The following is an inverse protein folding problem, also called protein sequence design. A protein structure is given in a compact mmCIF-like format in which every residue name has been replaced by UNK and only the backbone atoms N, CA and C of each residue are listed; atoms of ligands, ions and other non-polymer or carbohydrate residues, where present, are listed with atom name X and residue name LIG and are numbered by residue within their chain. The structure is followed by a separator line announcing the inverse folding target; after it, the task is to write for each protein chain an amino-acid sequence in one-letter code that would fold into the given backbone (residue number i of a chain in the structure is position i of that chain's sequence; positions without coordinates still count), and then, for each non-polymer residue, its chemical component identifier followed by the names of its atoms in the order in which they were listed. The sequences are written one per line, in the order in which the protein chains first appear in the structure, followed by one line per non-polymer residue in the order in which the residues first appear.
data_IF_606321309725
#
_entry.id   IF_606321309725
#
_cell.length_a   1.000
_cell.length_b   1.000
_cell.length_c   1.000
_cell.angle_alpha   90.00
_cell.angle_beta   90.00
_cell.angle_gamma   90.00
#
_symmetry.space_group_name_H-M   'P 1'
#
loop_
_entity.id
_entity.type
_entity.pdbx_description
1 polymer ?
#
# COMPACT_ATOMS: atom_id res chain seq x y z
N UNK A 1 -26.96 5.48 -10.62
CA UNK A 1 -25.36 5.10 -11.15
C UNK A 1 -24.66 4.71 -10.07
N UNK A 2 -24.06 3.94 -9.75
CA UNK A 2 -23.46 3.59 -7.97
C UNK A 2 -21.51 4.21 -8.44
N UNK A 3 -21.57 5.35 -7.52
CA UNK A 3 -20.29 6.15 -7.62
C UNK A 3 -19.30 5.15 -7.04
N UNK A 4 -18.55 5.06 -7.68
CA UNK A 4 -16.96 4.43 -7.37
C UNK A 4 -16.03 5.23 -6.75
N UNK A 5 -14.87 5.14 -6.17
CA UNK A 5 -13.59 6.03 -5.62
C UNK A 5 -12.45 5.10 -5.31
N UNK A 6 -11.38 5.22 -5.92
CA UNK A 6 -9.99 4.90 -6.19
C UNK A 6 -8.83 5.88 -4.80
N UNK A 7 -8.88 5.90 -4.32
CA UNK A 7 -8.35 5.77 -3.02
C UNK A 7 -6.58 5.80 -3.13
N UNK A 8 -6.13 6.47 -2.93
CA UNK A 8 -4.91 6.33 -2.51
C UNK A 8 -3.96 6.00 -1.06
N UNK A 9 -3.77 4.77 -1.00
CA UNK A 9 -3.34 4.19 0.50
C UNK A 9 -2.56 4.32 1.28
N UNK A 10 -1.24 5.38 0.59
CA UNK A 10 -0.39 6.53 1.63
C UNK A 10 -0.86 7.63 1.86
N UNK A 11 -1.44 8.32 1.34
CA UNK A 11 -2.04 9.60 1.08
C UNK A 11 -3.51 9.52 2.34
N UNK A 12 -4.28 8.62 2.04
CA UNK A 12 -5.63 8.95 2.39
C UNK A 12 -5.95 7.94 3.65
N UNK A 13 -5.26 6.55 3.69
CA UNK A 13 -5.46 5.41 4.76
C UNK A 13 -4.06 5.73 5.56
N UNK A 14 -3.24 5.31 5.25
CA UNK A 14 -1.85 4.84 6.02
C UNK A 14 -1.10 4.77 5.21
N UNK A 15 0.29 5.98 5.45
CA UNK A 15 1.65 5.64 5.10
C UNK A 15 2.08 4.94 4.84
N UNK A 16 2.48 3.62 4.29
CA UNK A 16 3.61 3.05 4.09
C UNK A 16 4.85 2.72 4.12
N UNK A 17 5.46 4.04 3.43
CA UNK A 17 7.00 4.61 3.37
C UNK A 17 7.62 4.37 4.50
N UNK A 18 7.48 4.81 5.40
CA UNK A 18 8.47 4.74 6.65
C UNK A 18 8.50 3.17 6.70
N UNK A 19 7.44 2.08 7.06
CA UNK A 19 7.87 0.83 6.91
C UNK A 19 8.40 0.20 5.98
N UNK A 20 8.56 0.93 4.23
CA UNK A 20 9.03 0.49 3.71
C UNK A 20 10.71 0.70 3.80
N UNK A 21 10.96 1.76 3.84
CA UNK A 21 12.17 2.28 4.19
C UNK A 21 12.98 1.62 5.33
N UNK A 22 12.20 1.18 6.56
CA UNK A 22 12.97 0.32 7.87
C UNK A 22 13.27 -1.13 7.44
N UNK A 23 12.57 -1.26 6.38
CA UNK A 23 12.57 -2.78 5.67
C UNK A 23 13.94 -3.24 4.86
N UNK A 24 13.92 -1.96 4.19
CA UNK A 24 15.18 -1.53 3.71
C UNK A 24 16.40 -1.78 4.15
N UNK A 25 16.30 -1.19 5.35
CA UNK A 25 17.63 -0.99 6.03
C UNK A 25 17.91 -2.34 6.74
N UNK A 26 16.42 -2.91 7.05
CA UNK A 26 16.58 -4.56 7.79
C UNK A 26 17.47 -5.12 7.00
N UNK A 27 17.00 -4.76 5.75
CA UNK A 27 17.35 -6.34 4.35
C UNK A 27 19.03 -6.05 4.36
N UNK A 28 18.85 -4.73 4.01
CA UNK A 28 20.80 -4.43 4.26
C UNK A 28 21.91 -5.05 4.78
N UNK A 29 21.51 -4.82 6.09
CA UNK A 29 21.60 -5.51 7.33
C UNK A 29 21.78 -7.29 7.77
N UNK A 30 20.69 -7.84 7.12
CA UNK A 30 20.46 -9.29 7.33
C UNK A 30 21.56 -10.09 6.15
N UNK A 31 21.06 -9.67 4.76
CA UNK A 31 21.29 -10.12 3.70
C UNK A 31 22.79 -9.83 3.41
N UNK A 32 22.91 -8.65 3.45
CA UNK A 32 24.50 -7.86 3.45
C UNK A 32 25.64 -9.03 3.12
N UNK A 33 26.04 -9.89 3.56
CA UNK A 33 27.13 -10.89 3.91
C UNK A 33 27.01 -12.12 2.67
N UNK A 34 24.92 -11.99 1.93
CA UNK A 34 25.02 -13.00 0.67
C UNK A 34 25.26 -11.71 -0.41
N UNK A 35 23.98 -10.63 -0.66
CA UNK A 35 23.94 -10.08 -1.66
C UNK A 35 23.88 -8.32 -0.67
N UNK A 36 25.17 -7.88 -0.79
CA UNK A 36 24.75 -6.36 -0.79
C UNK A 36 23.83 -5.64 -0.84
N UNK A 37 22.91 -4.93 -0.44
CA UNK A 37 22.15 -3.92 -0.89
C UNK A 37 22.38 -2.69 -0.18
N UNK A 38 22.54 -1.49 -0.78
CA UNK A 38 22.32 -0.19 -0.29
C UNK A 38 21.18 0.46 -0.48
N UNK A 39 19.90 0.62 0.52
CA UNK A 39 18.95 1.30 -0.17
C UNK A 39 18.73 2.98 -0.77
N UNK A 40 20.25 3.64 -0.39
CA UNK A 40 20.72 4.42 -1.09
C UNK A 40 20.63 4.98 -2.51
N UNK A 41 20.84 3.62 -3.17
CA UNK A 41 20.94 3.72 -4.56
C UNK A 41 19.77 2.91 -4.91
N UNK A 42 18.66 2.45 -4.31
CA UNK A 42 17.25 2.59 -4.74
C UNK A 42 16.79 3.62 -5.57
N UNK A 43 15.79 3.44 -6.91
CA UNK A 43 14.82 4.16 -7.06
C UNK A 43 13.81 4.84 -6.02
N UNK A 44 14.08 6.48 -5.79
CA UNK A 44 12.76 6.96 -5.27
C UNK A 44 11.40 6.05 -5.76
N UNK A 45 11.07 5.40 -6.68
CA UNK A 45 9.82 4.89 -7.36
C UNK A 45 10.33 3.80 -7.06
N UNK A 46 8.75 3.43 -5.60
CA UNK A 46 9.05 2.07 -5.05
C UNK A 46 8.76 0.68 -6.17
N UNK A 47 8.05 1.28 -7.44
CA UNK A 47 8.05 -0.25 -8.59
C UNK A 47 9.31 -0.18 -9.32
N UNK A 48 10.07 0.77 -9.48
CA UNK A 48 11.58 0.48 -9.95
C UNK A 48 12.31 -0.17 -8.84
N UNK A 49 12.45 0.77 -7.39
CA UNK A 49 13.42 -0.04 -6.60
C UNK A 49 12.44 -1.31 -6.36
N UNK A 50 11.46 -2.12 -6.44
CA UNK A 50 10.99 -3.64 -6.34
C UNK A 50 11.74 -4.52 -7.22
N UNK A 51 11.84 -4.13 -8.69
CA UNK A 51 12.34 -4.50 -9.97
C UNK A 51 13.83 -4.57 -9.51
N UNK A 52 14.15 -3.50 -8.75
CA UNK A 52 15.62 -3.73 -8.67
C UNK A 52 15.84 -4.43 -7.51
N UNK A 53 15.18 -4.60 -6.55
CA UNK A 53 15.09 -6.08 -5.79
C UNK A 53 14.93 -6.95 -6.27
N UNK A 54 14.38 -7.41 -6.96
CA UNK A 54 13.69 -8.59 -7.86
C UNK A 54 15.37 -8.83 -8.64
N UNK A 55 15.67 -8.20 -9.26
CA UNK A 55 17.27 -8.28 -9.62
C UNK A 55 18.73 -8.78 -8.25
N UNK A 56 18.57 -7.74 -7.62
CA UNK A 56 18.89 -8.35 -5.94
C UNK A 56 18.74 -9.56 -5.78
N UNK A 57 17.50 -9.82 -5.49
CA UNK A 57 16.97 -11.11 -5.18
C UNK A 57 17.60 -12.47 -5.58
N UNK A 58 18.32 -12.72 -7.18
CA UNK A 58 18.77 -13.45 -7.99
C UNK A 58 19.88 -13.81 -7.48
N UNK A 59 20.69 -13.29 -6.51
CA UNK A 59 21.83 -13.34 -5.98
C UNK A 59 21.83 -14.62 -5.04
N UNK A 60 20.83 -15.02 -4.24
CA UNK A 60 20.51 -16.15 -3.80
C UNK A 60 19.85 -15.63 -2.55
N UNK A 61 19.05 -14.34 -2.59
CA UNK A 61 18.34 -14.03 -1.51
C UNK A 61 16.74 -15.04 -1.18
N UNK A 62 16.28 -15.14 -2.20
CA UNK A 62 15.46 -15.96 -2.82
C UNK A 62 14.16 -15.18 -2.35
N UNK A 63 13.10 -15.86 -1.96
CA UNK A 63 11.76 -14.80 -1.46
C UNK A 63 11.59 -13.86 -1.04
N UNK A 64 12.12 -12.57 -0.85
CA UNK A 64 11.91 -10.99 -0.72
C UNK A 64 10.66 -10.69 -0.57
N UNK A 65 9.69 -10.92 -1.15
CA UNK A 65 8.47 -10.03 -1.13
C UNK A 65 7.59 -10.76 0.47
N UNK A 66 8.12 -12.22 0.57
CA UNK A 66 7.49 -12.58 1.40
C UNK A 66 8.37 -12.87 3.02
N UNK A 67 9.27 -12.31 3.09
CA UNK A 67 9.87 -11.75 3.55
C UNK A 67 9.52 -10.50 4.29
N UNK A 68 9.20 -9.02 3.20
CA UNK A 68 8.81 -8.54 3.50
C UNK A 68 7.42 -8.73 4.27
N UNK A 69 6.82 -9.46 3.84
CA UNK A 69 5.19 -9.51 4.12
C UNK A 69 5.21 -9.60 5.59
N UNK A 70 6.11 -10.76 6.59
CA UNK A 70 6.21 -10.75 7.77
C UNK A 70 7.07 -9.78 8.26
N UNK A 71 7.83 -9.49 8.01
CA UNK A 71 8.43 -7.97 8.60
C UNK A 71 7.59 -7.41 8.87
N UNK A 72 7.21 -6.82 8.15
CA UNK A 72 5.64 -5.67 8.37
C UNK A 72 4.23 -6.04 9.32
N UNK A 73 4.50 -7.57 9.04
CA UNK A 73 3.54 -8.18 9.89
C UNK A 73 3.50 -7.69 11.70
N UNK A 74 4.83 -7.89 11.51
CA UNK A 74 5.76 -7.74 12.94
C UNK A 74 5.78 -6.28 13.56
N UNK A 75 5.95 -5.26 12.20
CA UNK A 75 6.08 -3.63 12.84
C UNK A 75 5.20 -2.84 12.44
N UNK A 76 3.97 -3.62 11.80
CA UNK A 76 2.41 -2.42 11.45
C UNK A 76 1.92 -2.17 12.44
N UNK A 77 2.34 -2.66 14.07
CA UNK A 77 1.74 -1.74 15.42
C UNK A 77 2.63 -0.61 15.35
N UNK A 78 3.68 -0.17 14.88
CA UNK A 78 4.85 0.72 15.36
C UNK A 78 4.62 1.90 14.43
N UNK A 79 4.14 1.60 13.10
CA UNK A 79 4.25 2.23 11.80
C UNK A 79 2.63 3.12 11.44
N UNK A 80 1.36 2.44 11.90
CA UNK A 80 0.22 2.32 11.34
C UNK A 80 -0.39 2.37 12.86
N UNK A 81 -1.46 3.92 12.38
CA UNK A 81 -2.31 4.01 13.36
C UNK A 81 -3.51 4.38 12.80
N UNK A 82 -4.80 3.58 13.53
CA UNK A 82 -6.21 3.49 12.96
C UNK A 82 -6.67 5.03 13.18
N UNK A 83 -7.15 5.90 12.03
CA UNK A 83 -8.01 7.09 12.23
C UNK A 83 -9.43 6.79 11.84
N UNK A 84 -9.82 6.77 13.12
CA UNK A 84 -11.52 6.68 13.49
C UNK A 84 -12.58 7.33 12.39
N UNK A 85 -11.69 8.83 11.69
CA UNK A 85 -11.94 9.73 10.47
C UNK A 85 -12.42 9.21 10.03
N UNK A 86 -11.08 8.84 9.25
CA UNK A 86 -11.39 8.09 7.64
C UNK A 86 -11.48 6.67 7.94
N UNK A 87 -11.93 5.56 9.00
CA UNK A 87 -12.87 4.65 9.11
C UNK A 87 -14.38 5.08 9.66
N UNK A 88 -14.65 6.21 9.88
CA UNK A 88 -16.14 6.92 9.66
C UNK A 88 -16.76 6.95 8.25
N UNK A 89 -15.45 7.74 7.59
CA UNK A 89 -16.15 8.54 5.90
C UNK A 89 -16.27 7.16 5.15
N UNK A 90 -15.18 6.20 5.05
CA UNK A 90 -14.93 4.93 4.22
C UNK A 90 -16.90 3.91 4.84
N UNK A 91 -17.26 3.67 6.16
CA UNK A 91 -18.40 3.10 6.30
C UNK A 91 -19.56 3.94 5.94
N UNK A 92 -19.94 5.56 5.90
CA UNK A 92 -20.95 6.02 5.22
C UNK A 92 -20.81 6.36 3.81
N UNK A 93 -19.56 6.38 3.01
CA UNK A 93 -19.66 5.61 2.02
C UNK A 93 -20.28 4.27 1.44
N UNK A 94 -19.60 3.69 1.96
CA UNK A 94 -20.06 2.00 1.96
C UNK A 94 -21.38 1.88 1.91
N UNK A 95 -21.96 2.01 3.30
CA UNK A 95 -23.33 2.27 3.50
C UNK A 95 -24.44 3.00 2.59
N UNK A 96 -23.75 3.95 1.89
CA UNK A 96 -24.56 4.97 0.75
C UNK A 96 -24.51 4.26 -0.65
N UNK A 97 -24.02 2.80 -0.56
CA UNK A 97 -23.62 1.99 -1.96
C UNK A 97 -21.87 2.34 -2.78
N UNK A 98 -21.68 3.10 -1.94
CA UNK A 98 -20.30 3.25 -3.16
C UNK A 98 -19.00 2.65 -3.21
N UNK A 99 -19.26 2.32 -4.40
CA UNK A 99 -17.97 1.15 -4.23
C UNK A 99 -16.46 2.03 -4.05
N UNK A 100 -15.62 1.04 -3.66
CA UNK A 100 -14.54 1.89 -2.79
C UNK A 100 -13.35 0.66 -2.89
N UNK A 101 -12.55 1.21 -3.72
CA UNK A 101 -10.64 0.97 -3.69
C UNK A 101 -9.73 1.38 -3.54
N UNK A 102 -8.25 0.96 -3.38
CA UNK A 102 -7.23 1.42 -2.78
C UNK A 102 -6.12 1.20 -3.82
N UNK A 103 -5.28 1.99 -4.39
CA UNK A 103 -4.01 1.83 -4.89
C UNK A 103 -3.01 1.71 -4.18
N UNK A 104 -1.50 1.78 -4.87
CA UNK A 104 -0.65 1.96 -4.02
C UNK A 104 0.74 1.40 -4.85
N UNK A 105 1.99 2.43 -5.01
CA UNK A 105 3.08 2.02 -5.74
C UNK A 105 3.63 1.35 -4.69
N UNK A 106 3.54 0.90 -3.41
CA UNK A 106 4.11 -0.38 -2.96
C UNK A 106 4.10 -1.64 -3.20
N UNK A 107 5.08 -2.74 -2.90
CA UNK A 107 4.49 -3.58 -3.11
C UNK A 107 3.50 -4.41 -2.75
N UNK A 108 2.88 -5.05 -3.08
CA UNK A 108 1.93 -6.10 -2.71
C UNK A 108 1.53 -6.82 -1.14
N UNK A 109 2.76 -7.21 -0.99
CA UNK A 109 2.96 -7.95 0.45
C UNK A 109 2.80 -6.63 1.31
N UNK A 110 3.53 -5.57 1.60
CA UNK A 110 3.06 -4.52 2.62
C UNK A 110 2.21 -3.54 2.45
N UNK A 111 1.35 -3.52 1.56
CA UNK A 111 0.10 -2.85 1.17
C UNK A 111 -0.93 -3.92 1.88
N UNK A 112 -0.82 -5.07 1.38
CA UNK A 112 -2.17 -6.08 2.16
C UNK A 112 -1.79 -6.18 3.46
N UNK A 113 -1.09 -5.82 4.49
CA UNK A 113 -0.56 -5.83 5.67
C UNK A 113 -1.13 -4.20 6.07
N UNK A 114 -1.07 -3.31 5.58
CA UNK A 114 -1.19 -2.38 6.42
C UNK A 114 -2.92 -1.99 5.79
N UNK A 115 -3.39 -3.18 5.18
CA UNK A 115 -4.81 -2.82 4.72
C UNK A 115 -5.89 -3.36 6.42
N UNK A 116 -4.83 -4.79 6.40
CA UNK A 116 -4.58 -5.56 7.15
C UNK A 116 -5.17 -5.19 8.91
N UNK A 117 -4.00 -4.65 9.37
CA UNK A 117 -3.54 -4.00 10.04
C UNK A 117 -4.93 -3.08 10.78
N UNK A 118 -4.63 -1.95 9.91
CA UNK A 118 -5.57 -0.80 9.56
C UNK A 118 -7.51 -1.28 9.61
N UNK A 119 -7.90 -2.45 9.77
CA UNK A 119 -8.72 -3.05 9.60
C UNK A 119 -9.99 -2.46 8.48
N UNK A 120 -9.58 -2.56 7.31
CA UNK A 120 -10.04 -2.08 6.08
C UNK A 120 -10.10 -3.01 5.19
N UNK A 121 -9.80 -4.30 5.05
CA UNK A 121 -10.01 -5.45 4.20
C UNK A 121 -11.49 -6.05 4.07
N UNK A 122 -12.83 -5.41 5.00
CA UNK A 122 -13.33 -5.82 4.75
C UNK A 122 -14.68 -4.41 3.84
N UNK A 123 -14.02 -3.52 3.62
CA UNK A 123 -14.52 -1.96 3.71
C UNK A 123 -13.96 -2.07 2.08
N UNK A 124 -12.91 -2.23 1.61
CA UNK A 124 -12.64 -2.22 0.30
C UNK A 124 -13.21 -2.75 -0.86
N UNK A 125 -13.61 -2.73 -1.92
CA UNK A 125 -13.83 -3.90 -3.00
C UNK A 125 -12.58 -4.43 -3.64
N UNK A 126 -11.67 -3.45 -3.56
CA UNK A 126 -10.51 -3.95 -4.95
C UNK A 126 -9.18 -3.00 -3.58
N UNK A 127 -7.88 -3.76 -3.61
CA UNK A 127 -6.70 -3.30 -3.61
C UNK A 127 -5.91 -3.75 -4.75
N UNK A 128 -5.27 -2.31 -5.10
CA UNK A 128 -4.12 -2.78 -6.32
C UNK A 128 -2.75 -2.37 -5.96
N UNK A 129 -1.84 -2.95 -6.25
CA UNK A 129 -0.27 -2.69 -5.66
C UNK A 129 0.81 -2.82 -6.68
N UNK A 130 1.63 -1.77 -6.64
CA UNK A 130 3.06 -1.66 -7.52
C UNK A 130 2.44 -1.08 -9.34
N UNK A 131 2.80 -1.70 -10.02
CA UNK A 131 2.71 -1.36 -11.45
C UNK A 131 1.43 -0.68 -12.11
N UNK A 132 1.39 0.53 -12.07
CA UNK A 132 0.33 0.58 -12.80
C UNK A 132 -0.91 0.33 -11.94
N UNK A 133 -0.96 0.72 -10.31
CA UNK A 133 -2.17 0.15 -9.57
C UNK A 133 -3.12 1.00 -10.06
N UNK A 134 -3.02 2.02 -10.54
CA UNK A 134 -3.86 3.08 -10.35
C UNK A 134 -5.39 2.70 -11.80
N UNK A 135 -4.51 2.16 -12.87
CA UNK A 135 -5.02 2.13 -13.78
C UNK A 135 -5.35 1.03 -13.97
N UNK A 136 -5.16 -0.21 -13.01
CA UNK A 136 -6.14 -1.69 -13.01
C UNK A 136 -7.21 -1.21 -12.09
N UNK A 137 -6.92 -0.39 -10.68
CA UNK A 137 -8.22 -0.46 -10.15
C UNK A 137 -9.07 0.51 -10.59
N UNK A 138 -9.00 1.32 -12.09
CA UNK A 138 -10.11 1.72 -12.63
C UNK A 138 -10.54 0.97 -13.92
N UNK A 139 -10.18 0.14 -14.11
CA UNK A 139 -10.34 -0.90 -14.90
C UNK A 139 -11.43 -1.50 -14.32
N UNK A 140 -11.21 -2.31 -13.18
CA UNK A 140 -12.47 -2.73 -11.82
C UNK A 140 -13.13 -1.69 -11.58
N UNK A 141 -13.31 -0.71 -11.24
CA UNK A 141 -14.19 0.47 -10.23
C UNK A 141 -14.94 1.03 -11.54
N UNK A 142 -14.27 0.87 -12.78
CA UNK A 142 -14.93 1.74 -13.74
C UNK A 142 -13.99 2.83 -14.24
N UNK A 143 -13.89 3.73 -15.32
CA UNK A 143 -13.21 4.74 -15.95
C UNK A 143 -13.65 5.82 -15.08
N UNK A 144 -14.98 6.04 -14.67
CA UNK A 144 -15.41 7.46 -13.78
C UNK A 144 -15.52 7.58 -12.50
N UNK A 145 -14.53 6.63 -12.04
CA UNK A 145 -14.14 6.01 -10.96
C UNK A 145 -13.73 7.81 -10.20
N UNK A 146 -13.90 8.30 -9.26
CA UNK A 146 -13.40 9.23 -8.77
C UNK A 146 -11.61 9.05 -7.85
N UNK A 147 -10.61 9.40 -8.45
CA UNK A 147 -9.62 9.13 -7.52
C UNK A 147 -9.63 10.10 -6.49
N UNK A 148 -8.96 9.53 -5.54
CA UNK A 148 -8.88 10.83 -3.83
C UNK A 148 -7.59 10.57 -3.39
N UNK A 149 -7.22 11.59 -3.34
CA UNK A 149 -5.47 11.06 -2.76
C UNK A 149 -4.76 12.38 -1.62
N UNK A 150 -6.71 12.44 -0.51
CA UNK A 150 -6.44 12.83 0.29
C UNK A 150 -7.14 12.39 1.68
N UNK A 151 -7.28 12.53 2.87
CA UNK A 151 -7.98 11.51 3.65
C UNK A 151 -9.07 13.49 4.57
N UNK A 152 -8.47 14.14 3.57
CA UNK A 152 -9.60 15.60 4.04
C UNK A 152 -10.53 15.62 2.80
N UNK A 153 -10.06 14.84 1.72
CA UNK A 153 -11.44 15.09 0.51
C UNK A 153 -12.07 13.85 0.86
N UNK A 154 -11.45 12.79 1.33
CA UNK A 154 -12.85 11.80 1.43
C UNK A 154 -13.75 12.07 2.60
N UNK A 155 -13.26 12.70 3.72
CA UNK A 155 -14.08 13.45 4.76
C UNK A 155 -15.30 14.34 4.02
N UNK A 156 -14.48 15.21 3.30
CA UNK A 156 -16.04 16.08 2.45
C UNK A 156 -16.81 15.14 1.99
N UNK A 157 -16.08 14.16 0.86
CA UNK A 157 -17.16 13.02 0.39
C UNK A 157 -18.17 12.61 1.29
N UNK A 158 -18.03 12.26 2.35
CA UNK A 158 -18.50 11.79 2.96
C UNK A 158 -19.41 12.32 4.23
N UNK A 159 -19.39 13.41 3.90
CA UNK A 159 -20.85 14.63 4.43
C UNK A 159 -21.82 14.56 3.43
#
# INVERSE_FOLDING_TARGET
MTRALALDLDSVIGDTRPLWREWLADAARRYGSIAPLDPATLAEDRVEAASQLDRWAEAGIGDWRSALGRFAEDRAPLHFRRDPETSTALRRLGANGVRIGAFTDAPGPLANVAIAHLGLGRRLDSLEAGTAALERLLMTLGENALVVRSSDELRRLAQ
#
